data_IF_296277614814
#
_entry.id   IF_296277614814
#
_cell.length_a   1.000
_cell.length_b   1.000
_cell.length_c   1.000
_cell.angle_alpha   90.00
_cell.angle_beta   90.00
_cell.angle_gamma   90.00
#
_symmetry.space_group_name_H-M   'P 1'
#
loop_
_entity.id
_entity.type
_entity.pdbx_description
1 polymer ?
#
# COMPACT_ATOMS: atom_id res chain seq x y z
N UNK A 1 20.87 -3.68 2.26
CA UNK A 1 19.71 -4.00 3.49
C UNK A 1 18.41 -4.05 3.20
N UNK A 2 17.75 -4.81 2.20
CA UNK A 2 16.40 -5.19 1.88
C UNK A 2 15.71 -6.42 1.56
N UNK A 3 16.55 -7.94 2.69
CA UNK A 3 16.17 -8.49 2.80
C UNK A 3 15.12 -8.58 3.69
N UNK A 4 14.52 -7.11 4.34
CA UNK A 4 13.57 -7.29 5.99
C UNK A 4 12.82 -6.96 5.28
N UNK A 5 12.17 -5.83 4.28
CA UNK A 5 11.09 -5.39 4.12
C UNK A 5 10.50 -6.05 3.05
N UNK A 6 10.72 -7.35 2.14
CA UNK A 6 10.26 -7.88 1.64
C UNK A 6 9.56 -9.21 2.15
N UNK A 7 10.42 -9.96 3.63
CA UNK A 7 10.43 -10.95 4.24
C UNK A 7 8.78 -11.49 4.94
N UNK A 8 7.78 -10.13 4.45
CA UNK A 8 6.57 -10.24 5.39
C UNK A 8 5.45 -10.54 4.15
N UNK A 9 6.15 -10.37 2.85
CA UNK A 9 5.05 -10.77 1.70
C UNK A 9 4.95 -11.78 1.30
N UNK A 10 5.37 -13.32 1.82
CA UNK A 10 4.56 -14.33 1.84
C UNK A 10 3.37 -14.81 2.26
N UNK A 11 3.61 -14.08 3.57
CA UNK A 11 2.15 -13.98 4.24
C UNK A 11 0.59 -13.48 3.42
N UNK A 12 0.83 -12.67 2.46
CA UNK A 12 0.11 -12.87 1.29
C UNK A 12 -0.75 -14.14 0.74
N UNK A 13 0.06 -14.73 0.85
CA UNK A 13 -0.39 -16.20 0.31
C UNK A 13 -1.01 -17.36 1.08
N UNK A 14 -0.99 -16.67 2.09
CA UNK A 14 -2.29 -17.30 3.15
C UNK A 14 -3.33 -16.85 3.10
N UNK A 15 -3.55 -15.79 2.57
CA UNK A 15 -4.94 -15.32 1.89
C UNK A 15 -5.03 -14.90 0.79
N UNK A 16 -6.33 -15.22 0.69
CA UNK A 16 -7.12 -15.69 -0.73
C UNK A 16 -7.06 -13.97 -1.40
N UNK A 17 -7.19 -14.09 -2.91
CA UNK A 17 -6.78 -13.14 -3.64
C UNK A 17 -7.88 -11.79 -3.43
N UNK A 18 -8.80 -12.30 -3.11
CA UNK A 18 -10.22 -10.77 -2.48
C UNK A 18 -9.45 -9.98 -1.45
N UNK A 19 -8.84 -11.37 -0.54
CA UNK A 19 -8.31 -10.33 0.44
C UNK A 19 -6.88 -9.59 0.01
N UNK A 20 -5.92 -9.71 -0.53
CA UNK A 20 -4.96 -9.44 -0.71
C UNK A 20 -5.94 -7.97 -1.89
N UNK A 21 -6.66 -8.05 -3.04
CA UNK A 21 -7.44 -7.12 -3.34
C UNK A 21 -7.68 -6.15 -2.53
N UNK A 22 -8.93 -6.28 -1.23
CA UNK A 22 -9.59 -5.53 -0.24
C UNK A 22 -7.98 -4.53 0.32
N UNK A 23 -7.08 -5.27 0.60
CA UNK A 23 -6.04 -4.71 1.40
C UNK A 23 -5.28 -3.62 0.24
N UNK A 24 -5.10 -3.39 -1.17
CA UNK A 24 -4.82 -2.42 -1.83
C UNK A 24 -5.42 -1.97 -2.00
N UNK A 25 -6.55 -1.94 -2.03
CA UNK A 25 -7.71 -0.95 -2.38
C UNK A 25 -7.61 0.00 -1.22
N UNK A 26 -7.92 -0.53 0.18
CA UNK A 26 -7.96 0.35 1.21
C UNK A 26 -6.61 0.76 1.55
N UNK A 27 -5.97 0.77 1.50
CA UNK A 27 -4.36 1.37 1.34
C UNK A 27 -4.29 2.21 0.22
N UNK A 28 -4.88 2.03 -1.05
CA UNK A 28 -5.27 3.35 -1.96
C UNK A 28 -5.67 4.48 -1.41
N UNK A 29 -7.12 3.96 -0.66
CA UNK A 29 -8.17 4.74 -0.45
C UNK A 29 -7.69 5.65 0.77
N UNK A 30 -7.19 4.84 1.74
CA UNK A 30 -6.74 5.69 2.91
C UNK A 30 -5.37 6.13 3.08
N UNK A 31 -4.50 6.51 1.40
CA UNK A 31 -3.41 7.19 1.26
C UNK A 31 -3.04 8.52 1.51
N UNK A 32 -3.97 9.19 1.52
CA UNK A 32 -4.40 10.59 2.25
C UNK A 32 -4.41 10.78 4.08
N UNK A 33 -5.13 10.15 4.15
CA UNK A 33 -5.64 9.74 5.65
C UNK A 33 -5.06 9.00 6.96
N UNK A 34 -4.48 8.11 5.92
CA UNK A 34 -4.04 6.54 6.93
C UNK A 34 -4.77 5.55 7.27
N UNK A 35 -4.51 4.63 7.45
CA UNK A 35 -5.02 3.48 7.88
C UNK A 35 -5.58 3.42 9.46
N UNK A 36 -7.09 3.50 9.62
CA UNK A 36 -7.85 3.64 10.95
C UNK A 36 -7.63 1.85 11.78
N UNK A 37 -8.30 2.57 12.92
CA UNK A 37 -7.96 0.80 13.80
C UNK A 37 -8.87 -0.29 13.12
N UNK A 38 -10.10 -0.08 12.76
CA UNK A 38 -11.06 -0.93 12.01
C UNK A 38 -10.33 -1.06 10.85
N UNK A 39 -9.72 -0.88 9.67
CA UNK A 39 -9.43 -1.07 8.97
C UNK A 39 -8.13 -2.11 8.83
N UNK A 40 -7.54 -1.65 10.01
CA UNK A 40 -6.11 -2.37 10.29
C UNK A 40 -6.67 -4.00 11.20
N UNK A 41 -7.64 -3.87 11.87
CA UNK A 41 -8.30 -4.96 12.81
C UNK A 41 -8.82 -5.80 11.48
N UNK A 42 -9.47 -5.43 10.11
CA UNK A 42 -10.01 -5.86 9.11
C UNK A 42 -9.07 -6.81 8.06
N UNK A 43 -7.40 -6.08 8.52
CA UNK A 43 -6.76 -6.49 7.12
C UNK A 43 -5.97 -8.06 8.12
N UNK A 44 -5.51 -7.82 9.45
CA UNK A 44 -4.97 -8.74 10.18
C UNK A 44 -5.89 -9.61 10.18
N UNK A 45 -7.80 -9.43 10.30
CA UNK A 45 -8.46 -10.54 10.28
C UNK A 45 -8.09 -11.85 8.71
N UNK A 46 -8.18 -10.92 7.70
CA UNK A 46 -7.85 -11.19 6.63
C UNK A 46 -6.43 -11.98 6.78
N UNK A 47 -5.30 -11.47 7.03
CA UNK A 47 -3.82 -11.90 7.00
C UNK A 47 -4.00 -13.04 7.90
N UNK A 48 -5.25 -13.54 8.72
CA UNK A 48 -4.85 -14.65 10.20
C UNK A 48 -4.23 -14.24 11.28
N UNK A 49 -3.77 -12.84 10.66
CA UNK A 49 -3.11 -12.87 12.43
C UNK A 49 -3.59 -12.48 13.65
N UNK A 50 -2.89 -12.58 14.48
CA UNK A 50 -3.55 -13.34 15.75
C UNK A 50 -3.39 -12.07 16.85
N UNK A 51 -2.53 -10.91 16.28
CA UNK A 51 -2.41 -9.87 17.44
C UNK A 51 -2.04 -8.43 16.71
N UNK A 52 -2.61 -7.59 17.53
CA UNK A 52 -2.49 -6.22 16.80
C UNK A 52 -1.40 -5.53 17.12
N UNK A 53 -0.33 -5.91 17.89
CA UNK A 53 1.09 -6.06 18.15
C UNK A 53 2.26 -6.00 16.46
N UNK A 54 1.63 -6.84 15.68
CA UNK A 54 1.61 -7.25 14.00
C UNK A 54 1.20 -6.04 13.58
N UNK A 55 0.55 -4.54 13.90
CA UNK A 55 0.31 -3.63 12.71
C UNK A 55 0.63 -2.06 13.66
N UNK A 56 0.94 -2.65 15.10
CA UNK A 56 1.22 -1.47 15.49
C UNK A 56 2.47 -0.38 15.74
N UNK A 57 2.59 0.80 14.91
CA UNK A 57 3.74 1.71 15.31
C UNK A 57 4.46 2.31 16.44
N UNK A 58 3.77 1.48 18.02
CA UNK A 58 4.14 1.90 18.93
C UNK A 58 5.40 1.14 19.60
N UNK A 59 6.89 1.89 19.56
CA UNK A 59 7.62 1.24 20.35
C UNK A 59 7.06 0.92 22.25
N UNK A 60 6.63 -0.43 22.13
CA UNK A 60 6.39 -0.52 23.55
C UNK A 60 7.79 -1.23 24.26
N UNK A 61 8.61 -0.56 25.16
CA UNK A 61 9.84 -1.06 25.21
C UNK A 61 9.97 -2.37 25.94
N UNK A 62 9.52 -3.15 25.80
CA UNK A 62 9.48 -4.59 26.63
C UNK A 62 8.97 -5.77 25.93
N UNK A 63 9.21 -5.94 24.42
CA UNK A 63 9.04 -7.47 23.81
C UNK A 63 10.25 -7.50 22.78
N UNK A 64 10.96 -8.33 23.45
CA UNK A 64 11.97 -8.40 22.24
C UNK A 64 11.12 -9.80 21.08
N UNK A 65 11.72 -9.53 19.93
CA UNK A 65 11.28 -10.45 18.72
C UNK A 65 10.35 -10.64 18.63
N UNK A 66 9.37 -9.64 17.76
CA UNK A 66 7.95 -9.86 17.05
C UNK A 66 8.52 -8.30 15.71
N UNK A 67 8.69 -9.22 15.15
CA UNK A 67 9.08 -8.13 13.52
C UNK A 67 7.99 -8.16 12.80
N UNK A 68 7.48 -7.03 13.14
CA UNK A 68 6.00 -6.29 12.71
C UNK A 68 5.87 -6.32 11.39
N UNK A 69 4.58 -7.15 11.21
CA UNK A 69 4.27 -7.01 9.66
C UNK A 69 3.64 -5.31 9.11
N UNK A 70 3.97 -4.62 9.86
CA UNK A 70 3.95 -2.99 9.06
C UNK A 70 5.35 -2.78 8.49
N UNK A 71 6.11 -3.80 8.18
CA UNK A 71 6.83 -4.07 7.03
C UNK A 71 5.78 -4.29 5.50
N UNK A 72 5.66 -5.24 6.21
CA UNK A 72 4.30 -6.12 4.21
C UNK A 72 2.93 -4.49 4.06
N UNK A 73 2.39 -3.86 4.77
CA UNK A 73 2.09 -2.41 4.29
C UNK A 73 2.66 -1.69 4.11
N UNK A 74 4.10 -1.71 4.49
CA UNK A 74 4.91 -0.65 3.91
C UNK A 74 5.26 -0.99 2.46
N UNK A 75 5.74 -1.97 1.94
CA UNK A 75 5.42 -2.60 0.77
C UNK A 75 4.68 -2.79 -0.24
N UNK A 76 3.15 -2.93 0.31
CA UNK A 76 2.04 -2.76 -0.66
C UNK A 76 2.03 -1.42 -1.05
N UNK A 77 2.40 -0.23 0.01
CA UNK A 77 2.29 1.16 -0.46
C UNK A 77 2.91 1.89 -1.43
N UNK A 78 4.68 1.02 -1.05
CA UNK A 78 5.44 1.19 -2.21
C UNK A 78 5.19 0.68 -3.70
N UNK A 79 4.95 -0.11 -3.61
CA UNK A 79 4.69 -0.64 -4.99
C UNK A 79 3.50 0.03 -5.53
N UNK A 80 2.43 0.45 -4.46
CA UNK A 80 1.10 1.36 -5.55
C UNK A 80 1.88 2.64 -5.16
N UNK A 81 2.74 2.85 -5.05
CA UNK A 81 2.98 4.33 -5.40
C UNK A 81 4.11 4.54 -6.68
N UNK A 82 4.40 3.55 -6.26
CA UNK A 82 5.83 3.49 -8.04
C UNK A 82 4.52 2.84 -9.23
N UNK A 83 3.94 2.17 -8.95
CA UNK A 83 2.70 1.35 -9.99
C UNK A 83 2.26 3.06 -10.39
N UNK A 84 1.41 3.62 -9.72
CA UNK A 84 0.67 4.61 -10.12
C UNK A 84 1.18 6.03 -10.49
N UNK A 85 2.67 6.50 -9.56
CA UNK A 85 3.16 8.12 -9.87
C UNK A 85 3.98 7.78 -11.17
N UNK A 86 4.71 6.54 -10.98
CA UNK A 86 5.58 6.08 -11.86
C UNK A 86 5.58 5.58 -13.31
N UNK A 87 3.89 5.46 -13.00
CA UNK A 87 3.60 5.38 -14.34
C UNK A 87 4.20 3.57 -14.89
N UNK A 88 4.55 3.14 -13.83
CA UNK A 88 4.72 1.38 -14.00
C UNK A 88 3.89 0.50 -14.26
N UNK A 89 3.91 0.04 -15.59
CA UNK A 89 2.64 -1.09 -16.36
C UNK A 89 3.49 -2.41 -16.74
N UNK A 90 2.82 -3.30 -16.65
CA UNK A 90 2.90 -4.55 -17.92
C UNK A 90 4.06 -5.07 -16.84
N UNK A 91 4.73 -5.81 -18.16
CA UNK A 91 6.06 -6.54 -17.43
C UNK A 91 7.00 -5.35 -16.77
N UNK A 92 7.04 -4.39 -16.85
CA UNK A 92 7.56 -3.42 -16.03
C UNK A 92 7.61 -3.00 -14.56
N UNK A 93 6.33 -3.70 -14.01
CA UNK A 93 5.90 -3.52 -12.38
C UNK A 93 6.85 -5.14 -12.04
N UNK A 94 7.05 -6.25 -12.77
CA UNK A 94 7.78 -7.64 -12.35
C UNK A 94 9.15 -6.81 -12.03
N UNK A 95 9.69 -5.71 -12.38
CA UNK A 95 11.17 -5.07 -12.18
C UNK A 95 10.86 -4.77 -10.29
N UNK A 96 10.38 -3.91 -10.15
CA UNK A 96 9.99 -3.64 -8.77
C UNK A 96 9.73 -4.37 -7.73
N UNK A 97 9.88 -6.04 -8.14
CA UNK A 97 10.39 -6.90 -7.02
C UNK A 97 11.24 -7.52 -7.20
N UNK A 98 12.44 -7.71 -6.24
CA UNK A 98 13.99 -8.31 -6.01
C UNK A 98 13.63 -9.66 -6.01
N UNK A 99 14.88 -10.46 -6.24
CA UNK A 99 14.61 -12.13 -6.37
C UNK A 99 14.30 -12.71 -5.33
N UNK A 100 14.70 -11.99 -4.05
CA UNK A 100 13.74 -12.66 -3.05
C UNK A 100 12.28 -13.37 -3.19
N UNK A 101 11.47 -12.05 -3.81
CA UNK A 101 10.19 -12.25 -4.01
C UNK A 101 10.20 -13.70 -4.58
N UNK A 102 9.26 -14.41 -4.08
CA UNK A 102 8.38 -15.81 -4.73
C UNK A 102 7.40 -15.58 -6.37
N UNK A 103 7.66 -15.84 -7.39
CA UNK A 103 7.38 -15.59 -8.43
C UNK A 103 5.86 -15.29 -8.66
N UNK A 104 5.19 -16.36 -7.76
CA UNK A 104 3.73 -16.50 -7.82
C UNK A 104 2.97 -15.41 -7.29
N UNK A 105 4.27 -14.75 -6.30
CA UNK A 105 3.43 -13.39 -5.92
C UNK A 105 3.68 -12.66 -6.35
N UNK A 106 4.58 -12.29 -6.82
CA UNK A 106 4.99 -11.16 -8.18
C UNK A 106 3.78 -11.21 -8.95
N UNK A 107 3.63 -12.56 -9.43
CA UNK A 107 2.69 -12.40 -10.82
C UNK A 107 1.29 -12.00 -10.19
N UNK A 108 0.89 -12.27 -8.77
CA UNK A 108 -0.19 -11.57 -8.35
C UNK A 108 -0.44 -10.32 -7.80
N UNK A 109 0.46 -10.01 -7.32
CA UNK A 109 0.54 -8.42 -7.32
C UNK A 109 0.63 -7.82 -8.44
N UNK A 110 1.65 -8.03 -9.54
CA UNK A 110 1.24 -7.73 -11.07
C UNK A 110 0.16 -7.48 -11.56
N UNK A 111 -0.71 -8.52 -11.46
CA UNK A 111 -2.24 -8.68 -11.81
C UNK A 111 -3.16 -8.12 -11.56
N UNK A 112 -2.83 -7.85 -9.75
CA UNK A 112 -3.84 -6.96 -9.00
C UNK A 112 -3.30 -5.09 -8.86
N UNK A 113 -2.11 -4.73 -9.04
CA UNK A 113 -1.75 -3.40 -9.63
C UNK A 113 -1.77 -3.02 -10.97
N UNK A 114 -1.55 -4.18 -12.00
CA UNK A 114 -2.32 -3.84 -13.73
C UNK A 114 -3.63 -3.64 -13.65
N UNK A 115 -4.66 -4.27 -12.67
CA UNK A 115 -6.17 -3.58 -12.48
C UNK A 115 -6.28 -2.64 -11.74
N UNK A 116 -5.92 -2.50 -11.05
CA UNK A 116 -6.05 -0.95 -9.98
C UNK A 116 -5.08 -0.05 -11.37
N UNK A 117 -4.20 -0.06 -11.75
CA UNK A 117 -3.66 0.96 -12.59
C UNK A 117 -4.60 2.33 -13.16
N UNK A 118 -5.53 1.84 -14.04
CA UNK A 118 -5.69 2.59 -14.95
C UNK A 118 -6.56 4.01 -13.70
N UNK A 119 -7.53 3.08 -12.92
CA UNK A 119 -8.37 3.81 -11.93
C UNK A 119 -7.99 4.88 -11.15
N UNK A 120 -6.47 4.34 -10.39
CA UNK A 120 -5.77 4.97 -9.22
C UNK A 120 -4.91 6.13 -9.88
N UNK A 121 -4.40 5.71 -11.16
CA UNK A 121 -3.62 6.94 -12.08
C UNK A 121 -4.75 8.61 -12.25
N UNK A 122 -6.21 8.01 -12.36
CA UNK A 122 -7.54 8.93 -12.70
C UNK A 122 -7.75 9.66 -11.18
N UNK A 123 -7.58 8.72 -10.32
CA UNK A 123 -7.78 9.23 -8.91
C UNK A 123 -6.70 10.43 -8.69
N UNK A 124 -5.47 9.75 -8.81
CA UNK A 124 -4.08 10.70 -8.45
C UNK A 124 -3.96 12.41 -9.17
N UNK A 125 -4.45 11.63 -10.72
CA UNK A 125 -4.39 13.09 -11.54
C UNK A 125 -5.32 14.24 -10.97
N UNK A 126 -6.83 13.43 -10.77
CA UNK A 126 -8.02 14.07 -10.03
C UNK A 126 -7.50 15.56 -8.55
N UNK A 127 -6.93 14.31 -7.75
CA UNK A 127 -6.11 14.73 -6.75
C UNK A 127 -5.30 15.79 -6.45
N UNK A 128 -4.98 16.23 -8.27
CA UNK A 128 -3.62 16.77 -8.19
C UNK A 128 -4.17 18.22 -8.58
N UNK A 129 -5.30 18.18 -9.80
CA UNK A 129 -6.11 19.00 -10.14
C UNK A 129 -6.44 19.64 -9.17
N UNK A 130 -7.71 19.02 -8.10
CA UNK A 130 -7.97 20.25 -6.88
C UNK A 130 -7.19 20.89 -6.25
N UNK A 131 -5.70 20.12 -6.37
CA UNK A 131 -4.75 21.29 -5.31
C UNK A 131 -4.08 22.29 -5.89
N UNK A 132 -4.63 22.06 -7.32
CA UNK A 132 -3.89 23.26 -7.86
C UNK A 132 -5.20 24.36 -8.24
N UNK A 133 -6.34 23.70 -8.09
CA UNK A 133 -7.46 24.96 -8.45
C UNK A 133 -7.70 25.58 -7.07
N UNK A 134 -6.97 25.72 -6.11
CA UNK A 134 -7.22 26.18 -4.77
C UNK A 134 -6.61 27.44 -4.67
N UNK A 135 -6.04 27.44 -5.55
CA UNK A 135 -4.96 28.92 -5.20
C UNK A 135 -4.79 29.86 -6.25
N UNK A 136 -6.65 30.06 -6.84
CA UNK A 136 -6.26 31.12 -7.48
C UNK A 136 -7.46 32.02 -6.88
N UNK A 137 -7.96 31.83 -5.51
CA UNK A 137 -9.10 32.41 -5.58
C UNK A 137 -9.06 33.44 -4.14
N UNK A 138 -7.25 34.53 -4.07
CA UNK A 138 -7.47 35.75 -2.98
C UNK A 138 -6.61 36.42 -2.93
N UNK A 139 -6.91 37.15 -4.69
CA UNK A 139 -6.19 38.32 -5.06
C UNK A 139 -7.47 39.32 -5.86
N UNK A 140 -8.40 39.86 -5.53
CA UNK A 140 -9.28 40.49 -6.35
C UNK A 140 -9.51 41.98 -5.16
N UNK A 141 -8.26 42.77 -4.49
CA UNK A 141 -8.06 43.74 -4.36
C UNK A 141 -9.56 44.29 -4.48
N UNK A 142 -10.57 44.98 -3.44
CA UNK A 142 -10.60 45.86 -2.62
C UNK A 142 -9.97 46.97 -3.79
N UNK A 143 -10.50 48.06 -4.09
CA UNK A 143 -10.66 49.51 -4.44
C UNK A 143 -12.14 49.76 -4.59
#
# INVERSE_FOLDING_TARGET
MEGSLWSHLPLLLRSNLDSVEYILQALWRTRKTGLDAADRHIILQMLELQNDSDLDPVPNQNSSLLKSPINLLVCLRMLIRRCVYENVNGDEIQKLFPGEVLPELQRLLTLLLQKFHREWREDAFRDQSETSNGHLSQDANVV
#
